data_IF_646222331557
#
_entry.id   IF_646222331557
#
_cell.length_a   1.000
_cell.length_b   1.000
_cell.length_c   1.000
_cell.angle_alpha   90.00
_cell.angle_beta   90.00
_cell.angle_gamma   90.00
#
_symmetry.space_group_name_H-M   'P 1'
#
loop_
_entity.id
_entity.type
_entity.pdbx_description
1 polymer ?
#
# COMPACT_ATOMS: atom_id res chain seq x y z
N UNK A 1 2.47 11.55 -1.96
CA UNK A 1 0.86 11.10 -1.35
C UNK A 1 -0.06 12.09 -2.35
N UNK A 2 -1.31 12.24 -2.51
CA UNK A 2 -2.13 12.97 -3.17
C UNK A 2 -3.52 12.79 -2.49
N UNK A 3 -4.17 13.88 -2.37
CA UNK A 3 -5.69 14.12 -2.42
C UNK A 3 -6.64 14.35 -3.21
N UNK A 4 -7.55 13.20 -3.34
CA UNK A 4 -8.68 13.94 -4.15
C UNK A 4 -9.47 15.11 -4.27
N UNK A 5 -9.98 15.89 -4.47
CA UNK A 5 -10.58 17.28 -4.30
C UNK A 5 -11.87 16.83 -3.63
N UNK A 6 -12.41 15.86 -3.51
CA UNK A 6 -13.89 15.05 -2.59
C UNK A 6 -12.92 15.17 -0.89
N UNK A 7 -12.25 14.16 -1.03
CA UNK A 7 -11.65 13.82 0.01
C UNK A 7 -10.83 14.88 0.70
N UNK A 8 -10.62 16.04 0.15
CA UNK A 8 -9.89 17.16 0.77
C UNK A 8 -11.25 18.48 0.95
N UNK A 9 -12.28 18.58 0.37
CA UNK A 9 -13.42 18.97 0.73
C UNK A 9 -14.10 18.57 1.65
N UNK A 10 -14.27 17.23 1.64
CA UNK A 10 -14.72 16.28 3.02
C UNK A 10 -13.34 16.54 4.43
N UNK A 11 -12.48 16.33 4.29
CA UNK A 11 -11.60 16.70 5.38
C UNK A 11 -11.56 18.31 5.93
N UNK A 12 -11.45 19.00 5.13
CA UNK A 12 -11.79 20.51 5.75
C UNK A 12 -12.94 20.60 6.08
N UNK A 13 -14.39 20.21 5.74
CA UNK A 13 -15.46 19.87 6.75
C UNK A 13 -15.47 19.70 8.01
N UNK A 14 -14.83 18.54 7.97
CA UNK A 14 -14.67 17.78 9.38
C UNK A 14 -14.16 18.90 10.25
N UNK A 15 -12.50 18.84 9.62
CA UNK A 15 -11.74 20.17 10.70
C UNK A 15 -12.79 21.00 11.14
N UNK A 16 -13.10 21.81 10.03
CA UNK A 16 -14.33 22.59 10.22
C UNK A 16 -14.92 22.29 11.33
N UNK A 17 -16.19 21.12 11.39
CA UNK A 17 -16.88 20.68 12.70
C UNK A 17 -16.17 20.45 13.57
N UNK A 18 -14.92 19.88 13.71
CA UNK A 18 -14.30 19.56 15.25
C UNK A 18 -13.47 20.63 15.96
N UNK A 19 -14.02 21.99 14.95
CA UNK A 19 -12.87 23.00 15.62
C UNK A 19 -11.02 22.92 15.55
N UNK A 20 -10.95 22.13 15.00
CA UNK A 20 -8.96 21.42 14.45
C UNK A 20 -8.76 22.24 13.62
N UNK A 21 -7.62 22.02 12.99
CA UNK A 21 -7.17 23.00 11.89
C UNK A 21 -5.85 21.77 10.88
N UNK A 22 -5.85 20.55 11.37
CA UNK A 22 -4.73 19.41 10.93
C UNK A 22 -5.02 18.15 10.99
N UNK A 23 -4.60 17.60 10.03
CA UNK A 23 -5.45 16.35 9.51
C UNK A 23 -4.59 15.10 10.17
N UNK A 24 -4.29 14.27 11.29
CA UNK A 24 -3.33 13.22 11.36
C UNK A 24 -3.51 12.25 10.43
N UNK A 25 -2.19 11.51 10.27
CA UNK A 25 -1.89 10.34 9.46
C UNK A 25 -0.75 9.60 10.22
N UNK A 26 -1.20 8.63 10.60
CA UNK A 26 -0.41 7.27 11.51
C UNK A 26 -0.71 6.08 10.77
N UNK A 27 0.21 4.72 10.87
CA UNK A 27 0.63 3.47 10.91
C UNK A 27 0.31 2.76 11.89
N UNK A 28 -0.58 1.77 11.92
CA UNK A 28 -0.92 1.02 13.08
C UNK A 28 -0.13 -0.22 12.56
N UNK A 29 0.46 -0.49 13.29
CA UNK A 29 1.09 -2.48 13.31
C UNK A 29 0.02 -2.62 14.28
N UNK A 30 -0.49 -4.33 13.28
CA UNK A 30 -1.39 -4.96 13.66
C UNK A 30 -0.48 -6.53 14.16
N UNK A 31 -1.52 -7.11 14.85
CA UNK A 31 -1.04 -8.54 15.14
C UNK A 31 -0.39 -9.64 14.21
N UNK A 32 -1.33 -9.51 13.07
CA UNK A 32 -0.70 -10.04 11.78
C UNK A 32 0.30 -9.83 10.80
N UNK A 33 1.84 -8.50 11.23
CA UNK A 33 2.12 -7.95 10.22
C UNK A 33 1.30 -7.21 9.52
N UNK A 34 -0.18 -7.10 9.29
CA UNK A 34 -0.30 -5.89 8.69
C UNK A 34 -0.37 -4.40 9.24
N UNK A 35 -0.71 -3.35 8.64
CA UNK A 35 -0.67 -2.37 9.02
C UNK A 35 -1.81 -1.84 8.94
N UNK A 36 -2.54 -0.79 9.60
CA UNK A 36 -3.80 -0.11 9.21
C UNK A 36 -3.29 1.34 9.44
N UNK A 37 -4.09 2.47 8.10
CA UNK A 37 -4.22 3.71 8.60
C UNK A 37 -4.84 4.38 9.28
N UNK A 38 -4.58 4.87 10.20
CA UNK A 38 -5.53 5.83 11.12
C UNK A 38 -5.23 7.17 10.58
N UNK A 39 -6.51 7.57 9.83
CA UNK A 39 -7.02 9.32 10.24
C UNK A 39 -7.82 10.15 10.99
N UNK A 40 -6.88 10.80 11.41
CA UNK A 40 -6.97 11.46 13.17
C UNK A 40 -7.76 12.88 12.34
N UNK A 41 -8.45 13.84 13.90
CA UNK A 41 -8.01 15.36 13.71
C UNK A 41 -7.24 15.29 14.81
N UNK A 42 -6.73 16.59 14.30
CA UNK A 42 -5.73 16.87 15.62
C UNK A 42 -5.42 18.70 15.22
N UNK A 43 -4.56 19.02 16.32
CA UNK A 43 -4.59 20.49 15.69
C UNK A 43 -3.10 20.63 15.64
N UNK A 44 -2.63 21.58 14.96
CA UNK A 44 -1.08 21.65 14.45
C UNK A 44 -0.53 21.95 15.45
N UNK A 45 -0.76 22.79 16.70
CA UNK A 45 -0.02 23.27 17.43
C UNK A 45 1.09 22.36 18.48
N UNK A 46 -0.32 21.26 18.38
CA UNK A 46 0.23 19.82 18.83
C UNK A 46 1.06 18.63 18.42
N UNK A 47 1.12 19.09 16.73
CA UNK A 47 1.75 18.04 15.95
C UNK A 47 3.44 18.47 16.32
N UNK A 48 4.25 17.15 15.69
CA UNK A 48 5.72 17.08 15.52
C UNK A 48 6.43 17.46 15.52
N UNK A 49 6.00 16.87 13.92
CA UNK A 49 5.60 17.25 12.16
C UNK A 49 4.88 17.68 11.80
N UNK A 50 4.91 18.88 10.79
CA UNK A 50 3.56 19.18 10.03
C UNK A 50 4.12 19.01 8.77
N UNK A 51 2.95 18.90 7.84
CA UNK A 51 3.57 19.05 5.95
C UNK A 51 2.39 19.30 5.59
N UNK A 52 2.33 20.54 4.25
CA UNK A 52 1.24 21.19 4.00
C UNK A 52 1.01 20.38 2.04
N UNK A 53 -0.10 19.75 2.07
CA UNK A 53 -0.29 18.96 1.20
C UNK A 53 -1.60 19.64 0.68
N UNK A 54 -1.60 20.22 -0.87
CA UNK A 54 -3.13 20.68 -1.19
C UNK A 54 -4.08 21.91 -0.52
N UNK A 55 -2.94 22.99 0.63
CA UNK A 55 -3.65 23.17 1.35
C UNK A 55 -4.15 23.08 2.67
N UNK A 56 -3.94 21.77 2.61
CA UNK A 56 -4.59 20.76 4.09
C UNK A 56 -3.04 20.39 4.87
N UNK A 57 -3.48 21.02 6.09
CA UNK A 57 -2.12 20.73 7.16
C UNK A 57 -1.96 18.99 7.40
N UNK A 58 -0.83 18.12 7.49
CA UNK A 58 -1.16 16.78 7.64
C UNK A 58 -0.13 16.85 9.02
N UNK A 59 -0.23 16.14 9.99
CA UNK A 59 0.34 15.67 11.24
C UNK A 59 0.71 14.21 10.34
N UNK A 60 2.30 14.17 10.46
CA UNK A 60 2.95 12.18 9.47
C UNK A 60 3.94 12.45 10.38
N UNK A 61 4.27 11.59 10.55
CA UNK A 61 5.49 10.96 11.17
C UNK A 61 6.71 11.01 9.36
N UNK A 62 8.15 11.06 10.12
CA UNK A 62 8.64 10.99 8.48
C UNK A 62 8.46 9.42 7.55
N UNK A 63 8.73 8.45 8.44
CA UNK A 63 8.29 7.02 8.00
C UNK A 63 7.30 6.54 7.40
N UNK A 64 6.18 7.48 7.94
CA UNK A 64 4.51 7.55 7.62
C UNK A 64 4.80 7.32 6.27
N UNK A 65 5.71 8.73 5.57
CA UNK A 65 4.99 9.77 4.65
C UNK A 65 5.84 9.21 3.54
N UNK A 66 7.07 8.15 3.90
CA UNK A 66 7.84 7.90 2.82
C UNK A 66 7.25 5.99 2.59
N UNK A 67 6.39 5.81 3.56
CA UNK A 67 5.52 4.90 2.95
C UNK A 67 4.45 4.92 2.11
N UNK A 68 3.80 6.28 2.64
CA UNK A 68 2.50 7.02 1.73
C UNK A 68 2.63 7.66 0.79
N UNK A 69 4.21 7.83 -0.06
CA UNK A 69 4.57 8.48 -0.87
C UNK A 69 4.02 8.56 -2.49
N UNK A 70 3.30 7.10 -2.18
CA UNK A 70 2.08 7.57 -3.77
C UNK A 70 1.20 6.66 -3.41
N UNK A 71 0.83 6.60 -2.39
CA UNK A 71 -0.36 6.87 -1.81
C UNK A 71 -1.98 7.86 -2.10
N UNK A 72 -3.05 7.37 -2.73
CA UNK A 72 -3.87 8.28 -3.26
C UNK A 72 -5.26 8.16 -2.31
N UNK A 73 -5.51 9.71 -1.45
CA UNK A 73 -7.04 9.18 -0.10
C UNK A 73 -7.91 9.96 -1.20
N UNK A 74 -9.11 9.21 -1.31
CA UNK A 74 -10.56 9.64 -2.11
C UNK A 74 -11.64 9.56 -1.37
N UNK A 75 -12.69 9.19 -1.74
CA UNK A 75 -14.08 9.32 -1.18
C UNK A 75 -15.03 8.77 -2.07
N UNK A 76 -15.41 7.86 -2.32
CA UNK A 76 -16.56 6.81 -2.81
C UNK A 76 -17.77 7.17 -2.39
N UNK A 77 -18.77 7.75 -2.68
CA UNK A 77 -19.91 7.85 -1.51
C UNK A 77 -19.79 8.53 -0.31
N UNK A 78 -20.25 7.60 0.44
CA UNK A 78 -20.01 7.82 1.80
C UNK A 78 -18.39 6.74 2.80
N UNK A 79 -17.93 6.52 1.48
CA UNK A 79 -16.63 5.58 2.36
C UNK A 79 -15.52 6.59 1.85
N UNK A 80 -14.66 6.48 2.88
CA UNK A 80 -12.99 6.87 2.31
C UNK A 80 -12.00 5.85 1.52
N UNK A 81 -11.55 6.01 0.13
CA UNK A 81 -11.05 5.39 0.12
C UNK A 81 -9.70 5.50 0.06
N UNK A 82 -8.35 4.43 -0.11
CA UNK A 82 -7.12 4.39 0.06
C UNK A 82 -6.84 3.95 -0.77
N UNK A 83 -6.45 4.30 -2.10
CA UNK A 83 -4.86 3.28 -2.95
C UNK A 83 -3.59 3.80 -2.41
N UNK A 84 -3.27 2.92 -2.65
CA UNK A 84 -1.90 2.81 -1.86
C UNK A 84 -0.44 2.51 -3.05
N UNK A 85 -1.05 2.69 -4.29
CA UNK A 85 0.05 2.45 -5.61
C UNK A 85 1.08 1.26 -4.90
N UNK A 86 2.18 1.07 -5.44
CA UNK A 86 3.41 0.58 -5.15
C UNK A 86 4.45 0.83 -3.79
N UNK A 87 3.77 0.60 -2.57
CA UNK A 87 3.83 0.94 -1.36
C UNK A 87 5.13 0.07 -1.40
N UNK A 88 6.10 0.14 -0.94
CA UNK A 88 7.09 -0.48 -0.44
C UNK A 88 7.07 -1.30 1.15
N UNK A 89 6.28 -0.32 1.65
CA UNK A 89 5.20 -0.72 2.96
C UNK A 89 4.60 -2.44 2.97
N UNK A 90 4.35 -2.74 1.96
CA UNK A 90 4.25 -4.44 1.86
C UNK A 90 5.41 -5.37 2.10
N UNK A 91 6.58 -5.43 2.87
CA UNK A 91 7.31 -6.44 3.33
C UNK A 91 6.69 -7.54 3.71
N UNK A 92 6.55 -8.47 2.56
CA UNK A 92 6.14 -10.03 2.98
C UNK A 92 4.73 -10.11 3.77
N UNK A 93 3.79 -10.57 3.14
CA UNK A 93 4.03 -12.09 1.86
C UNK A 93 3.05 -11.99 1.19
N UNK A 94 2.98 -11.95 -0.15
CA UNK A 94 2.60 -12.71 -0.94
C UNK A 94 2.91 -12.60 -2.53
N UNK A 95 2.61 -13.60 -3.56
CA UNK A 95 3.26 -14.09 -4.52
C UNK A 95 1.79 -13.20 -5.42
N UNK A 96 3.31 -12.47 -6.95
CA UNK A 96 2.45 -12.28 -7.91
C UNK A 96 1.06 -12.01 -8.29
N UNK A 97 0.08 -11.20 -7.92
CA UNK A 97 -1.03 -10.74 -8.41
C UNK A 97 -0.68 -9.09 -8.94
N UNK A 98 -0.26 -8.43 -9.23
CA UNK A 98 -0.27 -7.38 -9.72
C UNK A 98 -1.69 -7.08 -10.45
N UNK A 99 -2.38 -6.06 -10.62
CA UNK A 99 -3.11 -5.97 -11.68
C UNK A 99 -2.43 -5.38 -13.20
N UNK A 100 -1.99 -5.95 -13.77
CA UNK A 100 -1.64 -6.34 -15.54
C UNK A 100 -2.93 -6.19 -16.02
N UNK A 101 -3.20 -4.96 -16.57
CA UNK A 101 -3.80 -4.99 -17.78
C UNK A 101 -2.44 -5.08 -18.62
N UNK A 102 -2.31 -5.80 -18.90
CA UNK A 102 -1.51 -6.19 -20.50
C UNK A 102 -2.21 -8.00 -21.39
N UNK A 103 -2.16 -7.63 -22.24
CA UNK A 103 -2.34 -9.02 -22.98
C UNK A 103 -0.56 -9.33 -23.28
N UNK A 104 -0.58 -10.48 -23.18
CA UNK A 104 0.42 -11.49 -24.20
C UNK A 104 1.53 -11.85 -22.62
N UNK A 105 1.12 -13.54 -22.58
CA UNK A 105 2.39 -13.74 -21.80
C UNK A 105 3.44 -13.57 -20.70
N UNK A 106 2.73 -14.19 -19.37
CA UNK A 106 4.00 -15.15 -18.84
C UNK A 106 3.65 -15.60 -17.65
N UNK A 107 4.13 -16.57 -17.05
CA UNK A 107 3.86 -17.57 -16.07
C UNK A 107 3.72 -17.20 -14.85
N UNK A 108 2.13 -17.80 -13.95
CA UNK A 108 1.86 -17.80 -12.56
C UNK A 108 2.33 -19.02 -12.34
N UNK A 109 3.29 -19.10 -11.07
CA UNK A 109 3.77 -19.62 -9.82
C UNK A 109 2.80 -19.90 -8.98
N UNK A 110 1.66 -20.63 -8.71
CA UNK A 110 0.89 -20.56 -7.71
C UNK A 110 0.96 -20.97 -6.61
N UNK A 111 1.43 -20.33 -5.45
CA UNK A 111 0.84 -21.33 -4.02
C UNK A 111 1.79 -22.56 -3.44
N UNK A 112 3.35 -22.43 -3.10
CA UNK A 112 3.42 -23.71 -1.75
C UNK A 112 3.35 -23.50 -0.61
N UNK A 113 2.14 -24.05 -0.40
CA UNK A 113 1.98 -24.47 0.72
C UNK A 113 2.00 -26.40 0.86
N UNK A 114 2.63 -26.81 1.69
CA UNK A 114 3.13 -28.54 2.29
C UNK A 114 4.21 -28.72 1.29
N UNK A 115 5.11 -29.67 2.51
CA UNK A 115 5.90 -30.70 2.24
C UNK A 115 5.85 -31.35 1.08
N UNK A 116 7.34 -31.62 0.34
CA UNK A 116 7.35 -32.53 -0.91
C UNK A 116 6.95 -32.41 -1.97
N UNK A 117 7.50 -32.79 -3.02
CA UNK A 117 7.23 -33.36 -4.31
C UNK A 117 6.64 -32.09 -5.21
N UNK A 118 7.69 -31.13 -5.95
CA UNK A 118 7.25 -30.37 -7.54
C UNK A 118 6.95 -31.90 -8.55
N UNK A 119 6.17 -32.25 -8.57
CA UNK A 119 5.50 -33.31 -9.57
C UNK A 119 5.94 -32.92 -10.79
N UNK A 120 7.14 -32.17 -11.56
CA UNK A 120 7.31 -32.17 -12.86
C UNK A 120 7.05 -33.87 -13.28
N UNK A 121 5.88 -34.34 -13.77
CA UNK A 121 5.77 -35.88 -14.17
C UNK A 121 6.96 -36.04 -15.28
N UNK A 122 7.12 -37.26 -14.97
CA UNK A 122 7.61 -37.89 -16.03
C UNK A 122 7.36 -37.69 -17.76
N UNK A 123 7.86 -37.41 -18.31
CA UNK A 123 8.34 -37.98 -19.48
C UNK A 123 9.38 -36.66 -20.40
N UNK A 124 10.25 -37.22 -21.01
CA UNK A 124 11.09 -37.10 -21.39
C UNK A 124 11.31 -36.14 -23.14
N UNK A 125 11.21 -34.94 -22.83
CA UNK A 125 12.60 -34.72 -24.63
C UNK A 125 12.50 -33.02 -24.93
N UNK A 126 13.93 -32.49 -24.32
CA UNK A 126 14.34 -31.20 -25.07
C UNK A 126 13.63 -30.16 -25.67
N UNK A 127 13.89 -29.50 -24.28
CA UNK A 127 14.49 -27.91 -24.28
C UNK A 127 15.01 -27.55 -23.07
N UNK A 128 15.91 -27.65 -22.10
CA UNK A 128 16.21 -27.10 -20.85
C UNK A 128 17.30 -26.47 -21.70
N UNK A 129 16.95 -24.94 -22.05
CA UNK A 129 17.84 -24.06 -21.91
C UNK A 129 17.25 -22.24 -22.49
N UNK A 130 16.71 -21.78 -21.21
CA UNK A 130 17.47 -20.55 -21.32
C UNK A 130 17.76 -19.71 -19.58
N UNK A 131 18.29 -19.25 -19.45
CA UNK A 131 18.69 -18.04 -18.05
C UNK A 131 18.25 -19.02 -16.70
N UNK A 132 19.32 -19.68 -16.62
CA UNK A 132 20.36 -19.06 -15.16
C UNK A 132 19.60 -19.13 -14.08
N UNK A 133 18.91 -20.23 -13.79
CA UNK A 133 18.31 -20.64 -12.38
C UNK A 133 19.14 -21.39 -11.44
N UNK A 134 19.85 -20.95 -11.11
CA UNK A 134 20.88 -21.40 -10.11
C UNK A 134 20.12 -21.46 -8.59
N UNK A 135 19.48 -22.48 -7.96
CA UNK A 135 19.95 -22.86 -6.55
C UNK A 135 21.03 -23.49 -6.24
N UNK A 136 21.82 -23.04 -6.09
CA UNK A 136 23.11 -23.73 -5.56
C UNK A 136 23.05 -24.22 -3.57
N UNK A 137 23.67 -24.92 -3.56
CA UNK A 137 24.05 -25.97 -2.03
C UNK A 137 22.96 -26.20 -1.08
#
# INVERSE_FOLDING_TARGET
>A
MKFTEEFKQAMLKLLEENEADCLAIDLLEEEDHSFSINLGIADSKDAVRLIELDGLKVAIAEDVEECLQEATFGVDGDELTIDLGDCACHEEEDCCCGHHHHEEEDCCCGHHHHEGECCCGDEHEEDCCNDGCCCHE
#
